data_IF_602724746188
#
_entry.id   IF_602724746188
#
_cell.length_a   1.000
_cell.length_b   1.000
_cell.length_c   1.000
_cell.angle_alpha   90.00
_cell.angle_beta   90.00
_cell.angle_gamma   90.00
#
_symmetry.space_group_name_H-M   'P 1'
#
loop_
_entity.id
_entity.type
_entity.pdbx_description
1 polymer ?
#
# COMPACT_ATOMS: atom_id res chain seq x y z
N UNK A 1 19.19 11.03 15.54
CA UNK A 1 19.78 9.80 14.25
C UNK A 1 18.00 9.36 14.92
N UNK A 2 17.28 8.77 13.42
CA UNK A 2 15.75 8.46 13.63
C UNK A 2 15.78 7.24 12.85
N UNK A 3 15.76 6.14 13.36
CA UNK A 3 15.72 4.80 12.94
C UNK A 3 14.03 4.87 12.83
N UNK A 4 13.92 4.58 11.81
CA UNK A 4 12.64 3.88 11.22
C UNK A 4 12.88 2.72 10.34
N UNK A 5 13.58 1.77 10.41
CA UNK A 5 13.51 0.90 10.02
C UNK A 5 12.13 -0.08 10.44
N UNK A 6 10.46 0.81 10.16
CA UNK A 6 9.25 0.22 10.69
C UNK A 6 9.02 -0.87 10.05
N UNK A 7 9.40 -1.93 10.85
CA UNK A 7 9.17 -3.58 10.69
C UNK A 7 7.79 -3.74 10.45
N UNK A 8 7.12 -4.05 9.38
CA UNK A 8 5.37 -4.29 9.33
C UNK A 8 5.05 -5.20 10.39
N UNK A 9 3.90 -4.94 11.49
CA UNK A 9 3.73 -5.71 12.69
C UNK A 9 3.21 -6.90 11.58
N UNK A 10 2.54 -8.00 12.27
CA UNK A 10 2.62 -9.35 11.50
C UNK A 10 0.64 -8.95 11.12
N UNK A 11 -0.08 -8.45 12.06
CA UNK A 11 -1.46 -8.68 12.07
C UNK A 11 -1.80 -7.64 11.13
N UNK A 12 -0.68 -6.65 10.52
CA UNK A 12 -0.58 -5.98 8.99
C UNK A 12 -0.27 -6.39 7.90
N UNK A 13 0.79 -7.32 8.38
CA UNK A 13 0.77 -8.18 6.95
C UNK A 13 -0.19 -9.05 6.39
N UNK A 14 -0.85 -9.87 7.79
CA UNK A 14 -2.35 -10.59 7.25
C UNK A 14 -3.67 -10.02 6.94
N UNK A 15 -3.58 -8.32 7.41
CA UNK A 15 -4.42 -7.97 6.64
C UNK A 15 -4.18 -7.35 5.42
N UNK A 16 -2.78 -6.99 5.00
CA UNK A 16 -2.98 -6.56 3.57
C UNK A 16 -3.00 -8.45 2.49
N UNK A 17 -2.20 -9.22 3.40
CA UNK A 17 -3.13 -10.58 2.21
C UNK A 17 -4.35 -10.76 2.36
N UNK A 18 -5.19 -10.18 3.20
CA UNK A 18 -6.59 -10.55 2.89
C UNK A 18 -7.31 -9.88 1.91
N UNK A 19 -6.59 -8.13 1.96
CA UNK A 19 -7.23 -7.21 1.22
C UNK A 19 -6.54 -7.75 -0.21
N UNK A 20 -5.28 -7.95 -0.19
CA UNK A 20 -4.84 -8.47 -2.03
C UNK A 20 -5.50 -9.85 -2.24
N UNK A 21 -6.10 -10.90 -1.45
CA UNK A 21 -7.37 -12.37 -1.91
C UNK A 21 -8.49 -11.34 -2.30
N UNK A 22 -8.97 -10.25 -1.73
CA UNK A 22 -10.30 -9.61 -2.40
C UNK A 22 -10.34 -8.92 -3.51
N UNK A 23 -8.65 -8.50 -3.80
CA UNK A 23 -8.36 -7.45 -5.06
C UNK A 23 -8.42 -8.67 -6.38
N UNK A 24 -7.46 -9.81 -5.72
CA UNK A 24 -7.52 -10.96 -6.95
C UNK A 24 -9.04 -11.44 -6.94
N UNK A 25 -10.34 -11.82 -6.08
CA UNK A 25 -11.22 -11.90 -5.93
C UNK A 25 -12.15 -10.83 -7.00
N UNK A 26 -11.39 -9.80 -7.43
CA UNK A 26 -12.19 -8.46 -7.92
C UNK A 26 -13.55 -7.90 -7.37
N UNK A 27 -13.28 -8.20 -5.82
CA UNK A 27 -14.04 -7.74 -4.68
C UNK A 27 -13.96 -6.08 -4.21
N UNK A 28 -12.44 -6.10 -4.74
CA UNK A 28 -12.45 -4.59 -4.11
C UNK A 28 -11.48 -3.84 -5.64
N UNK A 29 -11.60 -2.63 -5.30
CA UNK A 29 -10.81 -2.00 -6.54
C UNK A 29 -9.68 -0.80 -6.31
N UNK A 30 -8.41 -0.64 -6.99
CA UNK A 30 -7.65 -0.22 -6.33
C UNK A 30 -7.58 1.28 -6.59
N UNK A 31 -7.64 2.16 -6.13
CA UNK A 31 -7.60 3.69 -6.77
C UNK A 31 -6.33 4.02 -7.32
N UNK A 32 -5.99 4.07 -8.14
CA UNK A 32 -5.11 4.93 -9.22
C UNK A 32 -4.73 6.25 -8.80
N UNK A 33 -3.23 6.02 -8.36
CA UNK A 33 -2.81 7.40 -7.99
C UNK A 33 -3.13 8.89 -9.84
N UNK A 34 -3.35 10.13 -9.23
CA UNK A 34 -3.25 10.73 -9.96
C UNK A 34 -1.54 11.29 -10.20
N UNK A 35 -1.01 11.42 -11.14
CA UNK A 35 0.47 11.86 -11.63
C UNK A 35 1.55 10.73 -11.61
N UNK A 36 1.60 9.99 -10.72
CA UNK A 36 2.21 8.41 -11.11
C UNK A 36 2.31 7.11 -12.38
N UNK A 37 0.54 7.23 -12.06
CA UNK A 37 -0.04 6.02 -12.67
C UNK A 37 -0.39 4.85 -11.63
N UNK A 38 0.32 4.95 -10.18
CA UNK A 38 0.58 3.98 -9.31
C UNK A 38 -1.10 3.42 -8.95
N UNK A 39 -1.35 2.18 -8.68
CA UNK A 39 -2.23 1.78 -7.98
C UNK A 39 -2.23 1.89 -6.28
N UNK A 40 -3.15 2.16 -5.56
CA UNK A 40 -3.24 2.07 -3.95
C UNK A 40 -4.18 1.03 -3.72
N UNK A 41 -3.74 0.55 -2.53
CA UNK A 41 -5.07 -0.23 -1.59
C UNK A 41 -5.09 -0.04 0.31
N UNK A 42 -6.43 0.28 0.39
CA UNK A 42 -6.45 0.68 1.64
C UNK A 42 -6.12 -0.91 2.33
N UNK A 43 -5.46 -0.87 3.51
CA UNK A 43 -5.23 -1.61 4.40
C UNK A 43 -5.84 -1.51 5.48
N UNK A 44 -5.65 -0.35 6.22
CA UNK A 44 -5.79 0.40 7.35
C UNK A 44 -6.03 1.82 6.91
N UNK A 45 -6.14 2.66 8.64
CA UNK A 45 -6.01 4.24 8.12
C UNK A 45 -4.18 4.65 8.06
N UNK A 46 -3.57 4.01 8.96
CA UNK A 46 -2.46 3.78 9.15
C UNK A 46 -0.94 3.26 7.22
N UNK A 47 -1.86 1.89 7.21
CA UNK A 47 -1.23 1.47 6.49
C UNK A 47 -1.67 1.60 4.67
N UNK A 48 -1.23 1.07 3.67
CA UNK A 48 -1.59 1.05 2.40
C UNK A 48 -0.48 0.04 1.32
N UNK A 49 -1.26 -0.10 0.41
CA UNK A 49 -0.63 -1.03 -0.29
C UNK A 49 -0.52 -0.65 -1.24
N UNK A 50 0.62 -0.33 -1.47
CA UNK A 50 1.06 0.44 -3.28
C UNK A 50 2.15 -0.57 -3.88
N UNK A 51 0.94 -0.04 -5.29
CA UNK A 51 1.85 -1.31 -6.73
C UNK A 51 2.01 -0.03 -7.66
N UNK A 52 3.20 -0.22 -8.03
CA UNK A 52 4.07 0.57 -9.21
C UNK A 52 3.57 -0.21 -10.88
N UNK A 53 3.38 -1.76 -10.48
CA UNK A 53 4.07 -1.97 -11.72
C UNK A 53 2.35 -2.56 -12.70
N UNK A 54 1.25 -1.96 -11.95
CA UNK A 54 0.04 -2.22 -12.40
C UNK A 54 -1.13 -2.99 -11.63
N UNK A 55 -0.25 -3.34 -10.68
CA UNK A 55 -1.38 -4.32 -9.88
C UNK A 55 -0.35 -5.58 -9.53
N UNK A 56 0.89 -6.18 -10.28
CA UNK A 56 1.76 -7.28 -10.27
C UNK A 56 2.29 -7.58 -9.25
N UNK A 57 3.10 -6.21 -8.56
CA UNK A 57 3.54 -6.19 -7.12
C UNK A 57 2.76 -5.26 -6.20
N UNK A 58 2.90 -5.53 -4.94
CA UNK A 58 2.46 -4.81 -4.01
C UNK A 58 3.07 -4.35 -2.88
N UNK A 59 3.58 -3.66 -2.41
CA UNK A 59 4.24 -3.16 -1.27
C UNK A 59 3.10 -2.49 -0.16
N UNK A 60 3.58 -2.73 0.78
CA UNK A 60 2.78 -2.57 2.03
C UNK A 60 3.98 -0.97 2.92
N UNK A 61 3.56 -0.28 2.96
CA UNK A 61 3.56 1.11 3.09
C UNK A 61 2.90 1.94 4.35
N UNK A 62 3.86 2.37 5.31
CA UNK A 62 3.07 3.34 6.35
C UNK A 62 2.43 4.61 5.98
N UNK A 63 1.45 5.17 6.25
CA UNK A 63 1.04 6.42 5.84
C UNK A 63 1.97 7.48 5.65
N UNK A 64 2.95 7.57 6.11
CA UNK A 64 4.47 8.59 6.39
C UNK A 64 4.84 8.38 5.16
N UNK A 65 5.72 6.59 4.95
CA UNK A 65 5.92 6.71 3.35
C UNK A 65 5.03 6.60 2.37
N UNK A 66 4.08 6.24 2.52
CA UNK A 66 2.93 6.72 1.40
C UNK A 66 3.07 8.35 1.00
N UNK A 67 2.88 9.33 2.17
CA UNK A 67 2.62 10.70 1.74
C UNK A 67 3.85 11.30 1.04
N UNK A 68 5.48 10.70 1.69
CA UNK A 68 6.37 10.84 1.11
C UNK A 68 6.55 10.77 -0.46
N UNK A 69 6.33 9.38 -1.07
CA UNK A 69 5.88 8.79 -1.88
C UNK A 69 5.14 9.61 -3.36
N UNK A 70 3.89 10.21 -2.36
CA UNK A 70 2.79 11.18 -3.26
C UNK A 70 3.34 12.26 -3.32
N UNK A 71 3.95 12.87 -2.46
CA UNK A 71 4.12 14.35 -2.26
C UNK A 71 5.59 14.76 -3.01
N UNK A 72 6.39 14.03 -3.82
CA UNK A 72 7.81 13.60 -4.09
C UNK A 72 7.24 14.13 -5.79
N UNK A 73 7.01 15.80 -5.74
CA UNK A 73 7.08 16.23 -7.13
C UNK A 73 8.44 16.64 -7.65
#
# INVERSE_FOLDING_TARGET
>A
MALTAIRIPEWVHLKAVHVLNQFRARRIHPCRMHGSGNLSLKVNHRWRLLSRDGGKNWEVMSHERYSKVKDRK
#
